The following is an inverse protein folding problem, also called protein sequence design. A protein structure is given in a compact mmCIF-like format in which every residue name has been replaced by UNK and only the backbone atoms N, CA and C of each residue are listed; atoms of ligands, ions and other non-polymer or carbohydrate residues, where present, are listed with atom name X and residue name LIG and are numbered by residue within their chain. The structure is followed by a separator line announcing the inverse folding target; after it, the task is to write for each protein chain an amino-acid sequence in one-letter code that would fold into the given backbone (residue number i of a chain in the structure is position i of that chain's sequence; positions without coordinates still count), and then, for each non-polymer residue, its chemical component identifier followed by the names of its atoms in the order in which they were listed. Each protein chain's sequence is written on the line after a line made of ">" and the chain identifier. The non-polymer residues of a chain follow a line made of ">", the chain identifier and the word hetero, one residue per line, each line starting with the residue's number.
data_IF_171178213939
#
_entry.id   IF_171178213939
#
_cell.length_a   1.000
_cell.length_b   1.000
_cell.length_c   1.000
_cell.angle_alpha   90.00
_cell.angle_beta   90.00
_cell.angle_gamma   90.00
#
_symmetry.space_group_name_H-M   'P 1'
#
loop_
_entity.id
_entity.type
_entity.pdbx_description
1 polymer ?
#
# COMPACT_ATOMS: atom_id res chain seq x y z
N UNK A 1 -8.50 0.53 5.34
CA UNK A 1 -7.01 0.67 5.34
C UNK A 1 -5.97 1.16 6.23
N UNK A 2 -5.21 0.01 6.48
CA UNK A 2 -4.36 0.66 8.01
C UNK A 2 -3.32 0.16 8.12
N UNK A 3 -2.23 0.11 8.14
CA UNK A 3 -0.82 -0.04 8.40
C UNK A 3 -0.78 -1.61 8.03
N UNK A 4 0.50 -1.54 7.42
CA UNK A 4 0.47 -3.23 6.86
C UNK A 4 1.72 -3.85 8.28
N UNK A 5 1.84 -3.01 9.15
CA UNK A 5 3.38 -3.17 10.11
C UNK A 5 2.74 -4.18 11.13
N UNK A 6 2.82 -5.56 11.48
CA UNK A 6 2.25 -6.07 12.62
C UNK A 6 3.57 -5.23 13.89
N UNK A 7 4.45 -5.20 13.41
CA UNK A 7 5.87 -4.43 14.19
C UNK A 7 6.57 -3.07 13.61
N UNK A 8 6.72 -2.08 14.29
CA UNK A 8 7.55 -1.13 13.35
C UNK A 8 8.39 -0.41 14.23
N UNK A 9 9.89 -0.43 13.88
CA UNK A 9 10.19 0.56 15.13
C UNK A 9 11.03 1.27 13.25
N UNK A 10 11.00 2.52 13.72
CA UNK A 10 11.24 4.10 13.01
C UNK A 10 12.76 3.63 13.04
N UNK A 11 13.89 4.19 11.72
CA UNK A 11 14.94 4.51 12.03
C UNK A 11 15.31 5.81 12.99
N UNK A 12 15.77 6.23 14.32
CA UNK A 12 15.99 7.14 14.95
C UNK A 12 17.89 7.41 15.25
N UNK A 13 17.88 8.41 15.86
CA UNK A 13 19.46 8.69 16.19
C UNK A 13 19.12 9.83 17.68
N UNK A 14 20.03 8.91 18.39
CA UNK A 14 19.20 9.84 19.98
C UNK A 14 20.63 10.22 20.17
N UNK A 15 20.25 11.79 20.39
CA UNK A 15 21.99 12.36 20.28
C UNK A 15 22.43 12.71 21.61
N UNK A 16 21.49 12.58 22.87
CA UNK A 16 21.82 12.34 24.15
C UNK A 16 23.03 11.22 24.51
N UNK A 17 22.68 10.55 24.04
CA UNK A 17 23.33 8.87 24.34
C UNK A 17 24.15 8.40 23.50
N UNK A 18 24.26 9.00 21.82
CA UNK A 18 25.08 8.37 20.97
C UNK A 18 24.68 7.45 20.15
N UNK A 19 23.37 7.11 20.33
CA UNK A 19 22.68 5.94 19.84
C UNK A 19 22.20 6.07 18.58
N UNK A 20 22.52 5.27 17.41
CA UNK A 20 21.74 5.36 16.26
C UNK A 20 20.71 3.79 16.14
N UNK A 21 19.52 4.13 16.17
CA UNK A 21 18.63 2.90 16.10
C UNK A 21 17.96 2.61 14.79
N UNK A 22 18.73 1.78 13.95
CA UNK A 22 17.89 0.65 12.71
C UNK A 22 16.77 0.89 13.05
N UNK A 23 16.18 0.80 11.47
CA UNK A 23 14.70 0.43 11.36
C UNK A 23 14.82 -1.07 11.50
N UNK A 24 13.98 -1.75 12.17
CA UNK A 24 13.26 -2.50 12.29
C UNK A 24 11.48 -2.87 12.14
N UNK A 25 11.53 -4.06 11.60
CA UNK A 25 9.79 -4.23 10.96
C UNK A 25 9.52 -5.50 10.50
N UNK A 26 8.13 -5.92 10.97
CA UNK A 26 7.58 -7.03 10.28
C UNK A 26 6.34 -6.93 9.48
N UNK A 27 5.90 -6.99 8.62
CA UNK A 27 4.67 -6.87 7.95
C UNK A 27 3.65 -8.25 7.96
N UNK A 28 3.11 -8.10 7.94
CA UNK A 28 1.27 -8.48 7.31
C UNK A 28 0.95 -8.82 5.89
N UNK A 29 1.21 -9.78 5.78
CA UNK A 29 0.52 -10.08 3.79
C UNK A 29 -0.84 -9.83 3.86
N UNK A 30 -1.50 -10.13 4.90
CA UNK A 30 -3.22 -10.17 4.91
C UNK A 30 -3.39 -8.45 4.41
N UNK A 31 -3.14 -7.70 5.61
CA UNK A 31 -2.72 -6.05 5.63
C UNK A 31 -2.37 -5.79 4.58
N UNK A 32 -1.48 -6.24 3.84
CA UNK A 32 -1.03 -5.27 3.14
C UNK A 32 -2.16 -5.70 1.47
N UNK A 33 -2.82 -6.80 1.65
CA UNK A 33 -3.80 -7.42 0.50
C UNK A 33 -5.02 -6.60 0.60
N UNK A 34 -5.12 -6.24 1.62
CA UNK A 34 -6.33 -5.79 2.55
C UNK A 34 -6.10 -3.80 1.69
N UNK A 35 -5.00 -3.60 1.64
CA UNK A 35 -4.85 -2.27 1.16
C UNK A 35 -4.50 -2.41 -0.50
N UNK A 36 -4.28 -3.19 -1.13
CA UNK A 36 -3.79 -2.94 -2.14
C UNK A 36 -5.60 -3.61 -2.69
N UNK A 37 -6.23 -4.26 -2.36
CA UNK A 37 -8.28 -4.36 -2.88
C UNK A 37 -8.86 -3.00 -2.31
N UNK A 38 -8.08 -2.62 -1.29
CA UNK A 38 -9.10 -1.02 -1.06
C UNK A 38 -8.72 -0.26 -1.98
N UNK A 39 -7.39 0.03 -2.28
CA UNK A 39 -6.92 1.22 -3.76
C UNK A 39 -7.56 0.56 -4.59
N UNK A 40 -7.39 -0.76 -5.67
CA UNK A 40 -8.41 -0.64 -6.92
C UNK A 40 -9.39 -0.73 -6.88
N UNK A 41 -10.02 -1.21 -5.99
CA UNK A 41 -12.20 -0.64 -5.15
C UNK A 41 -12.14 0.56 -5.35
N UNK A 42 -11.23 1.66 -4.63
CA UNK A 42 -11.28 3.13 -5.13
C UNK A 42 -11.18 3.57 -6.44
N UNK A 43 -10.49 3.15 -6.90
CA UNK A 43 -10.08 3.85 -8.36
C UNK A 43 -11.16 3.02 -9.50
N UNK A 44 -11.25 1.89 -9.21
CA UNK A 44 -12.25 1.27 -10.27
C UNK A 44 -13.89 1.46 -10.31
N UNK A 45 -14.61 1.56 -8.86
CA UNK A 45 -15.74 2.01 -8.26
C UNK A 45 -15.92 3.09 -7.87
N UNK A 46 -17.29 3.68 -8.15
CA UNK A 46 -18.00 5.09 -7.52
C UNK A 46 -18.54 4.67 -6.06
N UNK A 47 -18.84 3.46 -5.54
CA UNK A 47 -19.86 2.95 -4.68
C UNK A 47 -18.86 2.08 -3.28
N UNK A 48 -17.97 2.98 -3.16
CA UNK A 48 -16.78 1.93 -2.24
C UNK A 48 -16.33 3.18 -0.99
N UNK A 49 -16.90 2.18 0.10
CA UNK A 49 -16.49 2.73 1.08
C UNK A 49 -15.40 1.96 1.72
N UNK A 50 -14.34 2.84 2.24
CA UNK A 50 -13.01 2.64 2.83
C UNK A 50 -13.34 2.83 4.18
N UNK A 51 -12.87 1.80 5.23
CA UNK A 51 -12.37 2.07 6.77
C UNK A 51 -11.11 2.18 6.95
N UNK A 52 -10.58 3.46 7.07
CA UNK A 52 -8.88 3.89 7.72
C UNK A 52 -8.46 4.28 8.50
N UNK A 53 -7.00 4.19 8.85
CA UNK A 53 -6.61 4.45 10.11
C UNK A 53 -6.00 6.00 9.53
N UNK A 54 -4.75 6.68 10.23
CA UNK A 54 -4.11 7.45 9.98
C UNK A 54 -3.05 7.08 8.59
N UNK A 55 -3.01 6.41 8.24
CA UNK A 55 -2.19 5.53 7.44
C UNK A 55 -3.05 5.85 5.66
N UNK A 56 -3.61 6.46 6.03
CA UNK A 56 -4.62 6.90 4.69
C UNK A 56 -3.86 8.46 3.90
N UNK A 57 -3.24 9.40 5.00
CA UNK A 57 -2.51 10.00 5.21
C UNK A 57 -0.71 10.30 4.86
N UNK A 58 -0.40 8.73 4.55
CA UNK A 58 1.00 8.38 4.28
C UNK A 58 1.16 9.00 2.82
N UNK A 59 2.13 8.93 2.31
CA UNK A 59 2.70 9.12 1.02
C UNK A 59 2.00 7.54 0.66
N UNK A 60 1.74 7.64 -1.04
CA UNK A 60 1.09 6.65 -1.71
C UNK A 60 1.02 6.99 -3.25
N UNK A 61 1.77 5.98 -4.24
CA UNK A 61 2.18 6.61 -5.49
C UNK A 61 0.94 7.57 -6.20
N UNK A 62 1.49 7.87 -7.28
CA UNK A 62 0.61 8.69 -8.33
C UNK A 62 -0.65 7.46 -8.50
N UNK A 63 -1.84 7.79 -8.39
CA UNK A 63 -3.10 7.41 -8.86
C UNK A 63 -3.18 7.40 -10.13
N UNK A 64 -2.93 8.21 -10.99
CA UNK A 64 -2.90 8.04 -12.69
C UNK A 64 -1.79 6.90 -12.62
N UNK A 65 -0.49 6.90 -12.42
CA UNK A 65 0.57 5.92 -12.52
C UNK A 65 0.00 4.59 -12.16
N UNK A 66 -0.51 4.45 -11.62
CA UNK A 66 -1.01 3.06 -10.53
C UNK A 66 -2.31 2.50 -11.79
N UNK A 67 -3.27 3.35 -12.03
CA UNK A 67 -4.33 3.43 -13.20
C UNK A 67 -3.92 2.57 -14.68
N UNK A 68 -2.86 3.28 -14.67
CA UNK A 68 -1.72 3.02 -16.29
C UNK A 68 -0.71 1.76 -15.82
N UNK A 69 -0.77 1.09 -14.80
CA UNK A 69 0.10 0.04 -14.72
C UNK A 69 -0.84 -1.21 -14.24
N UNK A 70 -2.27 -0.89 -14.47
CA UNK A 70 -3.22 -2.11 -14.15
C UNK A 70 -3.82 -2.57 -15.59
N UNK A 71 -3.44 -3.71 -15.96
CA UNK A 71 -3.84 -4.93 -17.11
C UNK A 71 -5.45 -5.46 -16.85
N UNK A 72 -6.44 -5.03 -17.87
CA UNK A 72 -7.68 -5.26 -17.37
C UNK A 72 -7.88 -5.53 -18.82
N UNK A 73 -8.71 -7.73 -18.23
CA UNK A 73 -9.04 -8.55 -18.97
C UNK A 73 -10.10 -8.20 -19.56
N UNK A 74 -10.87 -8.82 -20.62
CA UNK A 74 -12.23 -8.70 -21.24
C UNK A 74 -12.53 -10.11 -21.72
N UNK A 75 -13.25 -10.69 -22.12
CA UNK A 75 -13.91 -11.87 -22.89
C UNK A 75 -13.41 -11.23 -24.51
N UNK A 76 -12.70 -12.26 -25.06
CA UNK A 76 -12.55 -12.35 -26.21
C UNK A 76 -10.94 -11.54 -26.51
N UNK A 77 -10.50 -10.89 -25.68
CA UNK A 77 -9.04 -10.14 -25.47
C UNK A 77 -8.32 -11.07 -26.00
N UNK A 78 -7.33 -10.13 -27.28
CA UNK A 78 -6.49 -11.15 -27.99
C UNK A 78 -4.84 -10.69 -27.12
N UNK A 79 -4.10 -10.60 -26.53
CA UNK A 79 -2.86 -10.70 -25.82
C UNK A 79 -1.91 -11.55 -26.09
N UNK A 80 -0.80 -10.96 -26.75
CA UNK A 80 0.64 -11.84 -26.65
C UNK A 80 1.11 -11.94 -26.10
N UNK A 81 1.84 -13.40 -25.43
CA UNK A 81 1.89 -13.34 -24.64
C UNK A 81 3.93 -13.75 -24.92
N UNK A 82 4.14 -12.49 -25.41
CA UNK A 82 5.70 -12.81 -25.47
C UNK A 82 5.86 -11.43 -25.23
#
# INVERSE_FOLDING_TARGET
>A
FISYYDYYQPEAYIPRTDVFIEKDSSTNEDLERLRLSATASLLSYEDVVCIASVSANYGLGNPNEYIGMVLIFELDMQISQK
#
